data_IF_774607502176
#
_entry.id   IF_774607502176
#
_cell.length_a   1.000
_cell.length_b   1.000
_cell.length_c   1.000
_cell.angle_alpha   90.00
_cell.angle_beta   90.00
_cell.angle_gamma   90.00
#
_symmetry.space_group_name_H-M   'P 1'
#
loop_
_entity.id
_entity.type
_entity.pdbx_description
1 polymer ?
#
# COMPACT_ATOMS: atom_id res chain seq x y z
N UNK A 1 -1.38 -47.70 38.62
CA UNK A 1 -1.38 -46.79 37.20
C UNK A 1 -1.83 -45.73 37.37
N UNK A 2 -1.27 -44.74 37.79
CA UNK A 2 -1.23 -43.01 37.97
C UNK A 2 -0.48 -42.46 37.96
N UNK A 3 -0.44 -41.97 36.72
CA UNK A 3 0.70 -41.07 36.21
C UNK A 3 0.73 -40.87 34.39
N UNK A 4 -0.37 -40.99 33.55
CA UNK A 4 -0.27 -40.73 32.48
C UNK A 4 -1.81 -39.79 32.25
N UNK A 5 -2.22 -39.26 33.31
CA UNK A 5 -3.11 -37.88 33.21
C UNK A 5 -2.54 -36.76 32.90
N UNK A 6 -1.34 -36.03 33.63
CA UNK A 6 -1.35 -35.13 33.95
C UNK A 6 0.13 -34.73 33.21
N UNK A 7 0.41 -34.48 31.70
CA UNK A 7 1.08 -34.32 31.51
C UNK A 7 0.29 -33.74 29.72
N UNK A 8 -0.10 -34.30 29.24
CA UNK A 8 -1.15 -33.53 28.26
C UNK A 8 -1.71 -32.07 28.35
N UNK A 9 -2.73 -31.69 29.54
CA UNK A 9 -2.84 -30.44 30.29
C UNK A 9 -1.49 -29.38 30.64
N UNK A 10 -0.30 -29.76 30.40
CA UNK A 10 0.68 -28.82 30.96
C UNK A 10 1.08 -28.02 29.16
N UNK A 11 1.63 -28.94 28.25
CA UNK A 11 1.71 -28.60 26.83
C UNK A 11 0.57 -27.40 26.35
N UNK A 12 -0.63 -27.80 26.23
CA UNK A 12 -1.64 -27.09 25.87
C UNK A 12 -1.95 -25.67 26.73
N UNK A 13 -1.67 -25.77 28.30
CA UNK A 13 -1.65 -24.52 28.75
C UNK A 13 -0.39 -23.70 28.11
N UNK A 14 0.78 -24.66 28.25
CA UNK A 14 1.88 -23.06 27.71
C UNK A 14 1.62 -23.06 26.07
N UNK A 15 0.93 -23.72 25.44
CA UNK A 15 0.63 -23.41 23.91
C UNK A 15 -0.59 -22.44 23.80
N UNK A 16 -1.70 -22.10 24.45
CA UNK A 16 -2.31 -21.61 25.07
C UNK A 16 -1.67 -20.00 24.99
N UNK A 17 -0.71 -20.10 26.33
CA UNK A 17 -0.28 -19.09 26.54
C UNK A 17 0.12 -18.28 26.09
N UNK A 18 1.16 -18.74 25.48
CA UNK A 18 2.30 -18.31 24.17
C UNK A 18 1.07 -17.89 22.90
N UNK A 19 -0.08 -18.56 22.97
CA UNK A 19 -1.04 -17.79 21.51
C UNK A 19 -1.30 -17.02 22.12
N UNK A 20 -1.45 -16.71 23.33
CA UNK A 20 -2.19 -14.80 23.50
C UNK A 20 -0.92 -14.16 23.64
N UNK A 21 0.04 -14.45 24.39
CA UNK A 21 1.37 -13.75 24.21
C UNK A 21 1.41 -12.91 22.58
N UNK A 22 1.89 -14.47 21.78
CA UNK A 22 1.77 -13.68 20.63
C UNK A 22 0.84 -12.42 20.43
N UNK A 23 -0.89 -13.54 20.05
CA UNK A 23 -1.84 -12.42 19.96
C UNK A 23 -1.63 -10.82 20.79
N UNK A 24 -1.55 -10.84 22.07
CA UNK A 24 -1.32 -9.29 22.70
C UNK A 24 0.16 -8.53 22.01
N UNK A 25 1.15 -8.91 21.41
CA UNK A 25 2.00 -8.67 21.05
C UNK A 25 1.80 -8.22 19.30
N UNK A 26 0.76 -8.90 18.67
CA UNK A 26 0.15 -8.70 17.55
C UNK A 26 -0.82 -7.13 17.66
N UNK A 27 -1.08 -7.45 18.65
CA UNK A 27 -2.49 -6.24 19.03
C UNK A 27 -1.79 -4.98 19.12
N UNK A 28 -0.82 -5.04 19.96
CA UNK A 28 -0.20 -3.82 20.58
C UNK A 28 0.83 -3.41 19.32
N UNK A 29 1.62 -4.09 18.46
CA UNK A 29 2.13 -3.75 16.76
C UNK A 29 1.58 -3.69 15.94
N UNK A 30 0.30 -3.59 15.49
CA UNK A 30 -0.37 -3.61 14.80
C UNK A 30 -2.39 -2.94 15.10
N UNK A 31 -1.88 -2.36 16.62
CA UNK A 31 -3.34 -1.33 16.49
C UNK A 31 -3.10 -0.46 15.35
N UNK A 32 -4.35 -0.16 14.46
CA UNK A 32 -4.89 0.69 13.89
C UNK A 32 -5.20 1.90 14.68
N UNK A 33 -4.23 2.84 14.72
CA UNK A 33 -3.89 3.84 15.56
C UNK A 33 -5.03 4.76 15.06
N UNK A 34 -6.01 4.93 15.11
CA UNK A 34 -7.18 5.80 14.91
C UNK A 34 -6.86 7.04 15.50
N UNK A 35 -6.42 8.10 14.08
CA UNK A 35 -6.46 9.59 14.45
C UNK A 35 -7.76 10.16 14.81
N UNK A 36 -7.76 10.59 16.37
CA UNK A 36 -9.23 11.57 16.49
C UNK A 36 -9.29 12.80 15.18
N UNK A 37 -10.81 12.99 15.34
CA UNK A 37 -11.02 13.86 14.06
C UNK A 37 -10.49 14.80 14.23
N UNK A 38 -10.33 15.60 15.65
CA UNK A 38 -9.91 17.00 16.41
C UNK A 38 -8.62 16.68 15.86
N UNK A 39 -7.30 15.76 15.59
CA UNK A 39 -6.08 15.77 15.57
C UNK A 39 -6.02 15.62 13.54
N UNK A 40 -6.75 15.51 13.34
CA UNK A 40 -6.96 15.56 11.60
C UNK A 40 -6.03 16.92 10.63
N UNK A 41 -4.88 16.73 10.03
CA UNK A 41 -4.40 17.50 9.51
C UNK A 41 -5.76 17.61 8.53
N UNK A 42 -5.20 19.63 8.01
CA UNK A 42 -6.35 20.30 6.84
C UNK A 42 -5.81 19.11 5.73
N UNK A 43 -6.71 19.06 4.67
CA UNK A 43 -6.73 18.42 3.49
C UNK A 43 -6.03 19.21 2.78
N UNK A 44 -6.10 20.91 2.50
CA UNK A 44 -5.97 21.20 1.46
C UNK A 44 -4.63 21.55 1.04
N UNK A 45 -3.45 22.07 2.17
CA UNK A 45 -2.03 21.75 1.56
C UNK A 45 -2.02 20.52 1.10
N UNK A 46 -2.33 19.21 1.26
CA UNK A 46 -1.84 17.81 1.33
C UNK A 46 -2.22 17.62 0.26
N UNK A 47 -3.68 17.78 -0.64
CA UNK A 47 -4.07 17.76 -1.63
C UNK A 47 -3.32 18.38 -2.81
N UNK A 48 -3.03 19.85 -2.93
CA UNK A 48 -1.93 20.68 -3.33
C UNK A 48 -0.79 19.88 -3.50
N UNK A 49 -0.20 19.13 -2.77
CA UNK A 49 1.25 18.70 -3.13
C UNK A 49 0.99 17.07 -3.55
N UNK A 50 -0.38 16.11 -3.29
CA UNK A 50 -0.58 15.11 -4.32
C UNK A 50 -0.82 15.75 -5.61
N UNK A 51 -1.79 16.74 -5.92
CA UNK A 51 -1.26 17.16 -7.23
C UNK A 51 -0.29 17.54 -8.22
N UNK A 52 0.58 18.20 -7.30
CA UNK A 52 1.63 18.40 -7.75
C UNK A 52 2.48 17.47 -7.97
N UNK A 53 2.78 16.56 -7.32
CA UNK A 53 3.28 15.29 -7.27
C UNK A 53 2.98 14.23 -8.87
N UNK A 54 1.43 14.35 -8.72
CA UNK A 54 1.25 13.61 -10.21
C UNK A 54 1.39 14.87 -11.53
N UNK A 55 0.84 15.78 -11.39
CA UNK A 55 1.88 16.86 -12.69
C UNK A 55 3.44 16.38 -12.80
N UNK A 56 4.33 16.41 -11.31
CA UNK A 56 5.41 16.07 -11.70
C UNK A 56 6.02 14.46 -12.55
N UNK A 57 5.16 13.43 -11.89
CA UNK A 57 4.61 12.33 -13.02
C UNK A 57 4.72 11.94 -14.23
N UNK A 58 3.27 13.03 -14.38
CA UNK A 58 3.43 13.02 -15.92
C UNK A 58 4.01 14.01 -16.75
N UNK A 59 5.37 14.88 -16.44
CA UNK A 59 5.76 16.00 -16.84
C UNK A 59 7.12 15.22 -17.02
N UNK A 60 7.78 13.94 -16.71
CA UNK A 60 8.60 13.59 -16.11
C UNK A 60 9.00 11.84 -17.19
N UNK A 61 7.32 11.42 -16.88
CA UNK A 61 7.23 10.06 -17.23
C UNK A 61 5.90 10.07 -18.99
N UNK A 62 6.39 9.22 -19.84
CA UNK A 62 5.34 9.54 -20.47
C UNK A 62 4.33 8.06 -20.03
N UNK A 63 3.24 8.66 -20.30
CA UNK A 63 1.86 7.85 -20.24
C UNK A 63 1.96 6.90 -21.64
N UNK A 64 2.39 7.16 -22.52
CA UNK A 64 1.81 6.48 -23.79
C UNK A 64 3.17 5.38 -23.82
N UNK A 65 4.52 5.85 -23.70
CA UNK A 65 5.64 4.78 -23.35
C UNK A 65 5.10 3.43 -22.41
N UNK A 66 4.97 4.28 -21.51
CA UNK A 66 4.39 3.22 -20.50
C UNK A 66 3.41 1.97 -20.67
N UNK A 67 2.40 2.38 -21.29
CA UNK A 67 1.48 1.68 -21.85
C UNK A 67 1.66 0.67 -23.10
N UNK A 68 2.93 0.89 -23.71
CA UNK A 68 3.51 0.52 -25.16
C UNK A 68 4.27 -0.97 -24.58
N UNK A 69 4.83 -1.09 -22.58
CA UNK A 69 5.80 -2.07 -22.62
C UNK A 69 4.51 -3.04 -21.97
N UNK A 70 4.39 -4.04 -22.65
CA UNK A 70 3.87 -5.44 -22.54
C UNK A 70 4.41 -6.58 -22.05
N UNK A 71 5.80 -6.89 -22.38
CA UNK A 71 6.00 -7.82 -22.50
C UNK A 71 7.75 -7.36 -22.20
N UNK A 72 7.64 -8.38 -20.62
CA UNK A 72 8.87 -7.90 -19.34
C UNK A 72 8.79 -8.38 -18.86
N UNK A 73 9.67 -9.72 -18.60
CA UNK A 73 10.13 -10.46 -17.82
C UNK A 73 9.86 -10.45 -16.26
N UNK A 74 10.36 -10.90 -14.94
CA UNK A 74 10.50 -10.59 -13.79
C UNK A 74 11.49 -9.99 -13.62
N UNK A 75 12.69 -10.01 -14.00
CA UNK A 75 14.14 -10.49 -14.08
C UNK A 75 14.42 -8.35 -14.62
N UNK A 76 13.67 -8.26 -15.88
CA UNK A 76 14.34 -7.10 -16.38
C UNK A 76 12.66 -5.83 -16.13
N UNK A 77 11.83 -6.39 -15.29
CA UNK A 77 10.97 -5.09 -14.74
C UNK A 77 11.80 -4.52 -13.82
N UNK A 78 12.41 -5.20 -13.12
CA UNK A 78 13.26 -4.28 -11.83
C UNK A 78 14.25 -3.39 -12.30
N UNK A 79 14.56 -3.23 -13.52
CA UNK A 79 15.68 -2.21 -14.10
C UNK A 79 14.99 -2.08 -15.39
N UNK A 80 13.81 -1.95 -15.68
CA UNK A 80 13.27 -1.47 -16.93
C UNK A 80 13.83 -0.28 -17.00
N UNK A 81 14.53 0.43 -18.04
CA UNK A 81 14.81 1.83 -17.78
C UNK A 81 13.46 2.97 -17.33
N UNK A 82 12.65 2.78 -18.36
CA UNK A 82 11.60 3.82 -18.50
C UNK A 82 10.16 3.16 -17.06
N UNK A 83 10.16 1.95 -16.97
CA UNK A 83 9.38 1.45 -16.02
C UNK A 83 9.63 1.19 -14.10
N UNK A 84 10.66 0.99 -14.19
CA UNK A 84 11.32 1.61 -12.65
C UNK A 84 11.01 2.58 -11.96
N UNK A 85 11.85 3.88 -12.68
CA UNK A 85 11.55 4.81 -12.05
C UNK A 85 9.98 5.34 -11.89
N UNK A 86 9.08 5.17 -13.10
CA UNK A 86 7.94 5.42 -12.80
C UNK A 86 6.64 5.19 -11.51
N UNK A 87 7.50 3.54 -11.59
CA UNK A 87 6.79 2.44 -10.33
C UNK A 87 7.37 2.99 -9.09
N UNK A 88 8.80 3.74 -8.68
CA UNK A 88 9.40 4.43 -7.73
C UNK A 88 8.43 5.30 -7.46
N UNK A 89 8.39 6.56 -8.53
CA UNK A 89 7.51 7.39 -8.19
C UNK A 89 5.81 7.50 -8.33
N UNK A 90 5.44 6.95 -8.62
CA UNK A 90 4.34 5.79 -8.34
C UNK A 90 3.87 5.89 -6.57
N UNK A 91 5.22 4.83 -6.02
CA UNK A 91 5.48 4.70 -4.93
C UNK A 91 5.01 5.44 -3.66
N UNK A 92 5.67 6.80 -4.25
CA UNK A 92 5.38 7.94 -3.35
C UNK A 92 4.25 8.57 -3.41
N UNK A 93 3.39 8.55 -4.63
CA UNK A 93 2.20 8.94 -4.84
C UNK A 93 0.87 8.25 -4.53
N UNK A 94 1.33 6.69 -4.07
CA UNK A 94 0.33 5.88 -3.47
C UNK A 94 0.69 6.34 -1.65
N UNK A 95 1.46 6.84 -1.23
CA UNK A 95 1.60 6.91 0.11
C UNK A 95 1.19 8.26 0.82
N UNK A 96 1.21 9.31 -0.37
CA UNK A 96 0.92 10.52 -0.36
C UNK A 96 -0.93 10.42 -0.08
N UNK A 97 -1.04 9.43 -1.05
CA UNK A 97 -2.72 9.00 -1.36
C UNK A 97 -3.26 8.59 0.08
N UNK A 98 -2.45 7.83 0.43
CA UNK A 98 -2.77 6.41 1.63
C UNK A 98 -3.02 8.05 3.16
N UNK A 99 -2.00 8.66 3.16
CA UNK A 99 -2.05 9.87 4.01
C UNK A 99 -2.83 10.26 4.39
N UNK A 100 -3.15 10.67 3.39
CA UNK A 100 -4.94 12.18 2.91
C UNK A 100 -5.74 11.30 3.67
N UNK A 101 -5.89 10.16 3.18
CA UNK A 101 -6.93 9.23 4.01
C UNK A 101 -7.38 9.01 5.24
N UNK A 102 -6.15 8.84 5.65
CA UNK A 102 -5.39 8.18 7.13
C UNK A 102 -5.41 8.97 7.80
N UNK A 103 -5.22 10.35 7.96
CA UNK A 103 -4.65 11.15 8.30
C UNK A 103 -4.76 12.85 8.26
N UNK A 104 -5.80 12.78 7.51
CA UNK A 104 -6.25 14.06 7.04
C UNK A 104 -8.09 14.64 7.22
N UNK A 105 -8.79 15.85 7.26
CA UNK A 105 -10.14 15.75 7.24
C UNK A 105 -10.31 15.38 5.59
N UNK A 106 -9.95 14.92 4.86
CA UNK A 106 -10.58 14.58 3.43
C UNK A 106 -11.83 14.68 3.40
N UNK A 107 -12.86 14.60 2.37
CA UNK A 107 -14.19 14.15 2.65
C UNK A 107 -13.76 12.82 1.35
N UNK A 108 -15.01 12.03 1.62
CA UNK A 108 -15.06 10.63 1.08
C UNK A 108 -15.30 11.27 -0.86
N UNK A 109 -15.68 11.95 -1.38
CA UNK A 109 -15.52 12.65 -2.60
C UNK A 109 -14.85 13.34 -3.38
N UNK A 110 -14.15 13.82 -2.00
CA UNK A 110 -12.82 14.09 -2.63
C UNK A 110 -11.44 13.13 -3.10
N UNK A 111 -11.08 12.33 -2.25
CA UNK A 111 -10.59 11.20 -1.98
C UNK A 111 -10.39 10.72 -3.37
N UNK A 112 -11.98 10.01 -3.55
CA UNK A 112 -12.13 9.29 -4.74
C UNK A 112 -11.54 10.34 -5.94
N UNK A 113 -11.84 11.44 -6.48
CA UNK A 113 -11.59 12.17 -7.79
C UNK A 113 -9.83 12.05 -7.25
N UNK A 114 -9.53 12.04 -6.32
CA UNK A 114 -7.60 11.75 -5.84
C UNK A 114 -7.36 10.36 -6.67
N UNK A 115 -8.32 9.31 -6.00
CA UNK A 115 -7.82 7.82 -6.23
C UNK A 115 -8.19 7.36 -7.90
N UNK A 116 -8.91 8.43 -8.93
CA UNK A 116 -9.11 8.02 -10.00
C UNK A 116 -7.99 8.70 -10.96
N UNK A 117 -7.45 9.77 -10.41
CA UNK A 117 -6.36 10.48 -10.99
C UNK A 117 -5.16 9.50 -10.65
N UNK A 118 -4.91 8.81 -9.33
CA UNK A 118 -3.99 8.12 -9.40
C UNK A 118 -4.13 6.78 -10.06
N UNK A 119 -5.58 6.32 -10.36
CA UNK A 119 -5.74 4.76 -11.22
C UNK A 119 -5.18 4.98 -12.68
N UNK A 120 -5.52 5.86 -13.25
CA UNK A 120 -4.32 6.46 -14.51
C UNK A 120 -2.99 6.34 -14.54
N UNK A 121 -2.76 6.86 -13.67
CA UNK A 121 -0.90 6.85 -13.63
C UNK A 121 -0.47 5.27 -13.45
N UNK A 122 -1.16 4.19 -12.57
CA UNK A 122 -1.18 3.12 -12.04
C UNK A 122 -1.49 2.13 -13.11
N UNK A 123 -2.50 2.33 -13.98
CA UNK A 123 -2.87 1.68 -15.29
C UNK A 123 -1.57 1.56 -16.06
N UNK A 124 -1.25 3.06 -16.21
CA UNK A 124 -0.15 3.23 -16.83
C UNK A 124 1.39 2.55 -17.00
N UNK A 125 1.69 2.59 -15.70
CA UNK A 125 2.89 1.94 -14.79
C UNK A 125 2.45 0.53 -15.21
N UNK A 126 0.85 -0.29 -14.60
CA UNK A 126 0.64 -1.83 -15.01
C UNK A 126 1.52 -2.48 -13.87
N UNK A 127 0.93 -3.62 -13.97
CA UNK A 127 1.01 -4.66 -12.85
C UNK A 127 2.15 -6.17 -13.61
N UNK A 128 3.05 -6.60 -13.13
CA UNK A 128 3.42 -7.66 -13.55
C UNK A 128 2.59 -9.05 -13.03
N UNK A 129 2.44 -9.62 -14.52
CA UNK A 129 1.08 -10.89 -14.43
C UNK A 129 2.18 -11.78 -15.42
N UNK A 130 2.69 -12.86 -15.17
CA UNK A 130 3.09 -13.83 -15.82
C UNK A 130 3.79 -13.31 -16.90
N UNK A 131 5.16 -12.65 -16.89
CA UNK A 131 6.03 -11.77 -17.57
C UNK A 131 5.57 -10.98 -18.80
N UNK A 132 4.24 -10.36 -18.16
CA UNK A 132 3.55 -9.44 -18.95
C UNK A 132 3.56 -8.42 -18.00
N UNK A 133 2.98 -7.35 -18.85
CA UNK A 133 2.71 -5.66 -17.75
C UNK A 133 1.30 -6.07 -18.10
N UNK A 134 0.20 -5.99 -17.02
CA UNK A 134 -1.18 -6.20 -17.39
C UNK A 134 -1.47 -4.24 -16.77
N UNK A 135 -1.89 -3.49 -18.04
CA UNK A 135 -2.44 -2.37 -17.85
C UNK A 135 -4.18 -2.18 -17.44
N UNK A 136 -4.64 -3.42 -17.23
CA UNK A 136 -6.46 -3.16 -17.21
C UNK A 136 -6.76 -3.88 -16.16
N UNK A 137 -5.30 -4.21 -14.70
CA UNK A 137 -5.84 -4.03 -13.35
C UNK A 137 -5.76 -3.13 -12.06
#
# INVERSE_FOLDING_TARGET
MKELQNELTSEEQKLKAEKAEYEAYWLSVYSETTIAPENLRECGPEIAEFEAMIASFESEHSLLELLSIIDLTLAEAQSHPIREPARLALKLIIAKRNSLKDETNISAAEYERLNAEYKRLSRAVGVLNDNKVDHNR
#
